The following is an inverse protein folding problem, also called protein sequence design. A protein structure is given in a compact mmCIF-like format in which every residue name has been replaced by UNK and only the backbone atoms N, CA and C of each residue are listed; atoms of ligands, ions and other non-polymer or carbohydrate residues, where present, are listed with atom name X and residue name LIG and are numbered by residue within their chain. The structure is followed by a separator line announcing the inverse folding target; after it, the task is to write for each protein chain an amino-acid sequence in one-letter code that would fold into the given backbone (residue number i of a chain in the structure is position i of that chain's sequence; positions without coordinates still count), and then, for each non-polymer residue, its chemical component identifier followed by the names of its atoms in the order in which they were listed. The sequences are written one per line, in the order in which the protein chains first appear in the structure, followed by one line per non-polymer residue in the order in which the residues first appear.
data_IF_237897740968
#
_entry.id   IF_237897740968
#
_cell.length_a   1.000
_cell.length_b   1.000
_cell.length_c   1.000
_cell.angle_alpha   90.00
_cell.angle_beta   90.00
_cell.angle_gamma   90.00
#
_symmetry.space_group_name_H-M   'P 1'
#
loop_
_entity.id
_entity.type
_entity.pdbx_description
1 polymer ?
#
# COMPACT_ATOMS: atom_id res chain seq x y z
N UNK A 1 -5.33 -11.58 3.73
CA UNK A 1 -5.29 -10.03 3.70
C UNK A 1 -5.03 -9.36 4.89
N UNK A 2 -3.93 -8.26 4.84
CA UNK A 2 -3.43 -7.90 6.00
C UNK A 2 -4.31 -7.04 6.40
N UNK A 3 -4.51 -6.66 7.34
CA UNK A 3 -5.26 -5.56 7.96
C UNK A 3 -4.63 -4.07 8.46
N UNK A 4 -5.17 -2.96 8.18
CA UNK A 4 -4.98 -1.88 7.75
C UNK A 4 -3.90 -1.63 9.29
N UNK A 5 -4.12 -1.77 10.15
CA UNK A 5 -3.62 -1.36 11.78
C UNK A 5 -2.01 -1.95 11.65
N UNK A 6 -2.24 -3.34 10.71
CA UNK A 6 -0.69 -4.07 10.68
C UNK A 6 -0.06 -3.15 9.63
N UNK A 7 -0.70 -2.95 8.70
CA UNK A 7 0.39 -2.12 7.98
C UNK A 7 0.92 -0.89 8.32
N UNK A 8 0.25 -0.50 9.09
CA UNK A 8 0.16 1.09 9.51
C UNK A 8 1.67 1.33 10.85
N UNK A 9 1.69 -0.37 11.41
CA UNK A 9 2.46 -1.17 12.65
C UNK A 9 3.68 -0.96 11.40
N UNK A 10 3.91 -1.79 10.36
CA UNK A 10 4.60 -2.00 9.71
C UNK A 10 5.69 -1.22 9.01
N UNK A 11 4.75 0.36 8.28
CA UNK A 11 5.33 0.90 8.00
C UNK A 11 5.42 2.20 8.83
N UNK A 12 5.56 2.32 10.43
CA UNK A 12 5.64 3.09 11.31
C UNK A 12 4.89 4.63 11.14
N UNK A 13 3.39 4.86 10.89
CA UNK A 13 2.50 5.22 10.82
C UNK A 13 1.47 5.06 11.23
N UNK A 14 0.47 6.60 11.35
CA UNK A 14 -0.61 6.83 12.21
C UNK A 14 -1.79 7.09 11.65
N UNK A 15 -1.47 7.91 9.94
CA UNK A 15 -2.40 8.07 9.16
C UNK A 15 -2.56 7.37 7.94
N UNK A 16 -2.87 6.85 7.32
CA UNK A 16 -2.99 6.17 6.14
C UNK A 16 -2.58 7.27 4.78
N UNK A 17 -2.68 8.55 4.75
CA UNK A 17 -1.74 9.45 3.79
C UNK A 17 -0.32 10.03 3.75
N UNK A 18 0.09 9.01 5.07
CA UNK A 18 1.46 8.92 5.48
C UNK A 18 2.01 8.52 4.58
N UNK A 19 1.68 7.38 4.15
CA UNK A 19 2.25 5.70 3.56
C UNK A 19 3.10 6.36 2.17
N UNK A 20 2.47 7.19 1.10
CA UNK A 20 3.12 7.46 0.25
C UNK A 20 4.18 8.45 0.61
N UNK A 21 4.51 8.81 1.48
CA UNK A 21 6.08 9.51 1.62
C UNK A 21 6.91 8.21 2.16
N UNK A 22 6.41 8.09 3.93
CA UNK A 22 6.61 6.39 4.00
C UNK A 22 7.60 5.78 3.15
N UNK A 23 6.78 5.17 2.06
CA UNK A 23 7.36 4.50 1.09
C UNK A 23 8.62 5.07 0.16
N UNK A 24 8.42 6.63 -0.38
CA UNK A 24 9.34 6.83 -1.01
C UNK A 24 10.17 7.68 -0.44
N UNK A 25 10.08 7.96 1.02
CA UNK A 25 11.58 8.01 1.70
C UNK A 25 12.48 6.48 2.04
N UNK A 26 12.11 5.43 1.90
CA UNK A 26 12.78 4.34 2.05
C UNK A 26 13.06 3.58 0.97
N UNK A 27 12.64 4.09 -0.40
CA UNK A 27 12.97 4.03 -1.75
C UNK A 27 13.92 3.58 -2.04
N UNK A 28 14.87 4.21 -1.66
CA UNK A 28 15.99 4.05 -2.16
C UNK A 28 17.40 3.76 -0.92
N UNK A 29 16.82 3.08 0.28
CA UNK A 29 18.14 3.26 1.59
C UNK A 29 17.15 1.46 1.63
N UNK A 30 18.60 0.58 1.06
CA UNK A 30 18.00 -0.76 0.61
C UNK A 30 17.80 -1.36 2.02
N UNK A 31 17.88 -1.26 2.51
CA UNK A 31 18.50 -1.93 4.08
C UNK A 31 17.05 -1.75 5.03
N UNK A 32 16.75 -0.51 4.81
CA UNK A 32 15.05 -0.06 5.50
C UNK A 32 13.67 -0.67 4.57
N UNK A 33 14.18 -0.72 3.03
CA UNK A 33 12.85 -1.13 2.04
C UNK A 33 12.91 -2.89 2.23
N UNK A 34 14.03 -3.34 1.95
CA UNK A 34 14.13 -5.16 1.83
C UNK A 34 14.10 -5.21 3.86
N UNK A 35 14.30 -4.44 4.89
CA UNK A 35 13.23 -5.25 5.75
C UNK A 35 11.81 -5.00 5.91
N UNK A 36 11.47 -3.84 6.12
CA UNK A 36 10.06 -3.55 5.29
C UNK A 36 9.22 -4.11 4.64
N UNK A 37 9.92 -4.93 3.57
CA UNK A 37 9.17 -5.48 2.36
C UNK A 37 9.01 -7.11 3.25
N UNK A 38 10.44 -7.36 4.07
CA UNK A 38 10.16 -9.16 4.80
C UNK A 38 9.37 -8.84 5.71
N UNK A 39 8.57 -7.89 6.35
CA UNK A 39 7.63 -7.77 7.16
C UNK A 39 6.51 -7.76 6.19
N UNK A 40 6.22 -7.55 5.44
CA UNK A 40 4.91 -7.69 4.50
C UNK A 40 4.93 -8.84 4.08
N UNK A 41 6.31 -9.42 3.46
CA UNK A 41 5.75 -10.91 2.87
C UNK A 41 5.64 -12.09 3.79
N UNK A 42 5.30 -11.60 5.46
CA UNK A 42 4.96 -12.33 6.14
C UNK A 42 3.56 -13.02 6.49
N UNK A 43 2.76 -11.71 6.05
CA UNK A 43 1.67 -12.02 5.83
C UNK A 43 0.86 -12.24 4.55
N UNK A 44 1.18 -11.60 3.78
CA UNK A 44 1.16 -12.76 2.35
C UNK A 44 2.37 -12.78 1.53
N UNK A 45 2.71 -13.85 0.53
CA UNK A 45 3.36 -13.80 0.03
C UNK A 45 2.81 -13.96 -1.61
N UNK A 46 1.56 -13.81 -2.02
CA UNK A 46 1.60 -13.52 -3.53
C UNK A 46 1.42 -12.65 -3.98
N UNK A 47 3.20 -12.06 -4.53
CA UNK A 47 3.44 -11.04 -5.45
C UNK A 47 2.82 -10.60 -6.42
N UNK A 48 1.75 -11.44 -7.03
CA UNK A 48 1.13 -11.60 -8.50
C UNK A 48 0.37 -10.50 -8.62
N UNK A 49 -0.08 -9.81 -7.54
CA UNK A 49 -0.84 -8.62 -7.99
C UNK A 49 -0.17 -7.31 -6.90
N UNK A 50 -0.97 -6.35 -7.05
CA UNK A 50 -0.16 -5.25 -6.65
C UNK A 50 -1.35 -5.05 -5.24
N UNK A 51 -0.52 -5.19 -4.41
CA UNK A 51 -1.23 -5.08 -2.54
C UNK A 51 -1.51 -3.37 -2.43
N UNK A 52 -0.47 -2.24 -2.71
CA UNK A 52 -0.35 -1.32 -2.72
C UNK A 52 -1.56 -0.86 -3.04
N UNK A 53 -1.56 -1.21 -4.29
CA UNK A 53 -3.11 -0.79 -5.33
C UNK A 53 -4.25 -0.78 -4.54
N UNK A 54 -4.42 -1.96 -3.87
CA UNK A 54 -5.79 -2.41 -2.91
C UNK A 54 -5.98 -1.91 -1.71
N UNK A 55 -4.95 -1.67 -1.33
CA UNK A 55 -4.72 -0.80 -0.10
C UNK A 55 -5.02 0.76 -0.42
N UNK A 56 -4.34 1.40 -1.51
CA UNK A 56 -5.26 3.08 -1.59
C UNK A 56 -6.24 2.88 -2.30
N UNK A 57 -6.52 2.03 -3.05
CA UNK A 57 -8.10 2.12 -3.09
C UNK A 57 -9.11 1.78 -2.09
N UNK A 58 -8.85 0.91 -1.26
CA UNK A 58 -9.84 0.52 -0.58
C UNK A 58 -9.75 2.30 0.74
N UNK A 59 -8.60 2.82 0.99
CA UNK A 59 -8.26 4.24 2.06
C UNK A 59 -8.15 5.42 1.42
N UNK A 60 -7.67 5.72 -0.06
CA UNK A 60 -7.73 6.89 -0.56
C UNK A 60 -8.95 7.33 -1.37
N UNK A 61 -9.82 6.17 -2.01
CA UNK A 61 -10.51 6.14 -3.05
C UNK A 61 -11.97 6.83 -1.89
N UNK A 62 -12.00 8.43 -1.63
CA UNK A 62 -13.25 8.91 -0.81
C UNK A 62 -14.04 8.10 -1.78
N UNK A 63 -14.97 6.90 -1.54
CA UNK A 63 -15.90 6.23 -2.54
C UNK A 63 -16.86 6.44 -1.72
N UNK A 64 -16.51 6.08 -0.42
CA UNK A 64 -18.04 6.47 0.47
C UNK A 64 -18.85 8.08 0.70
N UNK A 65 -17.60 9.08 0.70
CA UNK A 65 -18.24 10.09 0.71
C UNK A 65 -18.45 11.46 -0.62
N UNK A 66 -17.73 10.76 -1.57
CA UNK A 66 -17.22 11.49 -2.76
C UNK A 66 -17.22 10.66 -4.04
N UNK A 67 -17.36 9.51 -4.24
CA UNK A 67 -17.78 8.83 -5.27
C UNK A 67 -16.18 8.45 -6.14
N UNK A 68 -15.67 8.74 -5.71
CA UNK A 68 -13.89 8.75 -6.67
C UNK A 68 -13.88 7.90 -6.13
N UNK A 69 -13.80 6.97 -7.26
CA UNK A 69 -13.29 5.70 -7.83
C UNK A 69 -11.44 5.55 -8.77
N UNK A 70 -10.37 5.14 -7.91
CA UNK A 70 -9.57 4.73 -8.57
C UNK A 70 -9.14 4.01 -9.64
N UNK A 71 -7.90 4.07 -10.83
CA UNK A 71 -7.98 3.51 -11.97
C UNK A 71 -8.50 2.52 -11.62
N UNK A 72 -9.21 1.75 -12.58
CA UNK A 72 -10.09 0.48 -12.42
C UNK A 72 -8.62 -0.53 -13.16
N UNK A 73 -8.51 -1.84 -12.76
CA UNK A 73 -7.95 -2.82 -13.00
C UNK A 73 -7.55 -2.75 -14.93
N UNK A 74 -8.54 -3.33 -14.62
CA UNK A 74 -8.57 -3.26 -16.50
C UNK A 74 -7.88 -1.82 -17.22
N UNK A 75 -7.92 -0.52 -17.00
CA UNK A 75 -7.15 0.35 -17.36
C UNK A 75 -5.81 0.33 -17.26
N UNK A 76 -5.65 -0.44 -15.59
CA UNK A 76 -3.81 -0.38 -14.94
C UNK A 76 -2.93 -1.13 -15.63
N UNK A 77 -3.77 -1.56 -16.40
CA UNK A 77 -3.16 -3.29 -16.85
C UNK A 77 -2.24 -2.82 -18.35
N UNK A 78 -3.22 -1.70 -19.18
CA UNK A 78 -3.55 -1.47 -20.53
C UNK A 78 -2.01 -0.36 -20.39
N UNK A 79 -1.74 0.33 -19.71
CA UNK A 79 -0.58 1.17 -19.45
C UNK A 79 0.46 0.97 -18.64
#
# INVERSE_FOLDING_TARGET
MIKIDEIHRILGIDEVYKAPKRLTDILFDKDSREDIFRQFLKYETDVSYDWFMQYFEEEQADRKNKKQDFTPKSVSTLL
#
